data_IF_652281821254
#
_entry.id   IF_652281821254
#
_cell.length_a   1.000
_cell.length_b   1.000
_cell.length_c   1.000
_cell.angle_alpha   90.00
_cell.angle_beta   90.00
_cell.angle_gamma   90.00
#
_symmetry.space_group_name_H-M   'P 1'
#
loop_
_entity.id
_entity.type
_entity.pdbx_description
1 polymer ?
#
# COMPACT_ATOMS: atom_id res chain seq x y z
N UNK A 1 -2.71 -9.19 -31.58
CA UNK A 1 -2.56 -9.93 -30.12
C UNK A 1 -3.29 -10.77 -29.15
N UNK A 2 -2.98 -12.07 -30.02
CA UNK A 2 -4.45 -12.51 -28.62
C UNK A 2 -3.94 -12.44 -27.16
N UNK A 3 -5.04 -12.52 -26.35
CA UNK A 3 -5.06 -12.23 -25.20
C UNK A 3 -4.24 -13.19 -23.95
N UNK A 4 -4.19 -14.49 -24.56
CA UNK A 4 -3.44 -15.58 -23.76
C UNK A 4 -2.08 -15.23 -24.32
N UNK A 5 -1.42 -14.97 -25.33
CA UNK A 5 -0.10 -14.57 -25.74
C UNK A 5 0.43 -13.18 -24.70
N UNK A 6 -0.68 -12.26 -24.78
CA UNK A 6 -0.37 -10.85 -23.85
C UNK A 6 -0.17 -11.94 -22.49
N UNK A 7 -1.24 -12.31 -21.73
CA UNK A 7 -0.64 -12.97 -20.56
C UNK A 7 0.16 -13.48 -20.24
N UNK A 8 0.99 -14.45 -21.22
CA UNK A 8 2.02 -15.19 -20.88
C UNK A 8 3.05 -14.16 -21.04
N UNK A 9 3.44 -13.15 -22.05
CA UNK A 9 4.11 -12.42 -21.83
C UNK A 9 4.63 -11.36 -20.60
N UNK A 10 3.31 -10.51 -20.44
CA UNK A 10 3.01 -10.42 -19.08
C UNK A 10 3.83 -11.09 -17.63
N UNK A 11 3.38 -12.47 -17.09
CA UNK A 11 3.65 -13.55 -16.15
C UNK A 11 4.95 -13.68 -16.34
N UNK A 12 5.64 -13.96 -17.69
CA UNK A 12 7.02 -13.77 -17.84
C UNK A 12 7.69 -12.93 -17.46
N UNK A 13 7.30 -11.56 -17.67
CA UNK A 13 7.64 -10.54 -17.28
C UNK A 13 7.80 -9.96 -15.71
N UNK A 14 6.69 -10.52 -15.08
CA UNK A 14 6.49 -10.34 -13.67
C UNK A 14 7.90 -11.29 -13.46
N UNK A 15 7.53 -12.56 -13.23
CA UNK A 15 8.44 -13.47 -12.77
C UNK A 15 9.95 -13.20 -12.94
N UNK A 16 10.18 -12.81 -13.92
CA UNK A 16 11.18 -11.86 -14.07
C UNK A 16 11.66 -11.07 -13.05
N UNK A 17 10.93 -10.21 -12.58
CA UNK A 17 11.14 -9.03 -11.92
C UNK A 17 10.85 -9.70 -10.42
N UNK A 18 10.41 -10.19 -10.02
CA UNK A 18 10.27 -11.14 -8.58
C UNK A 18 11.52 -11.86 -8.17
N UNK A 19 12.25 -12.86 -9.03
CA UNK A 19 13.27 -13.57 -9.28
C UNK A 19 14.85 -12.95 -9.06
N UNK A 20 14.56 -11.28 -10.04
CA UNK A 20 15.28 -10.94 -10.52
C UNK A 20 15.88 -9.65 -8.79
N UNK A 21 14.42 -9.47 -7.98
CA UNK A 21 14.54 -7.92 -7.23
C UNK A 21 14.64 -6.94 -8.07
N UNK A 22 14.58 -6.72 -9.70
CA UNK A 22 14.57 -5.19 -10.24
C UNK A 22 12.95 -5.14 -10.79
N UNK A 23 12.70 -4.19 -10.26
CA UNK A 23 11.35 -3.38 -10.40
C UNK A 23 11.28 -2.18 -11.28
N UNK A 24 10.65 -1.63 -12.13
CA UNK A 24 10.58 -0.37 -13.26
C UNK A 24 10.94 0.35 -11.88
N UNK A 25 9.68 0.68 -10.87
CA UNK A 25 9.53 1.37 -9.29
C UNK A 25 10.40 1.01 -8.18
N UNK A 26 10.64 1.34 -7.27
CA UNK A 26 11.11 0.94 -5.92
C UNK A 26 9.48 0.71 -5.58
N UNK A 27 9.04 1.66 -5.17
CA UNK A 27 7.35 1.69 -4.69
C UNK A 27 6.31 2.29 -5.55
N UNK A 28 5.05 2.09 -5.10
CA UNK A 28 3.59 2.77 -5.49
C UNK A 28 2.91 3.29 -4.21
N UNK A 29 3.08 4.99 -4.13
CA UNK A 29 2.32 5.66 -2.95
C UNK A 29 1.11 5.94 -3.99
N UNK A 30 -0.20 5.75 -2.94
CA UNK A 30 -1.30 6.38 -3.51
C UNK A 30 -2.05 6.96 -2.68
N UNK A 31 -2.65 8.22 -2.41
CA UNK A 31 -3.19 9.05 -1.77
C UNK A 31 -4.41 8.64 -2.50
N UNK A 32 -5.61 8.72 -1.66
CA UNK A 32 -7.36 8.38 -2.29
C UNK A 32 -7.98 9.56 -1.86
N UNK A 33 -7.51 10.28 -1.04
CA UNK A 33 -7.57 11.83 -0.63
C UNK A 33 -8.76 11.25 0.78
N UNK A 34 -9.56 12.60 1.26
CA UNK A 34 -10.67 12.39 2.31
C UNK A 34 -11.46 12.02 1.45
N UNK A 35 -12.25 10.20 2.43
CA UNK A 35 -13.39 9.80 2.12
C UNK A 35 -14.35 10.09 2.37
N UNK A 36 -15.61 9.99 1.74
CA UNK A 36 -16.80 11.22 2.60
C UNK A 36 -17.68 9.61 2.93
N UNK A 37 -17.08 9.58 4.14
CA UNK A 37 -17.64 8.14 4.44
C UNK A 37 -19.12 8.38 4.84
N UNK A 38 -19.73 9.17 5.14
CA UNK A 38 -21.01 9.53 5.30
C UNK A 38 -21.89 9.54 3.84
N UNK A 39 -21.32 9.44 2.63
CA UNK A 39 -21.97 9.17 1.29
C UNK A 39 -21.99 7.46 1.55
N UNK A 40 -21.28 6.63 2.42
CA UNK A 40 -21.65 5.30 2.36
C UNK A 40 -22.13 4.62 3.85
N UNK A 41 -22.94 5.37 4.14
CA UNK A 41 -23.93 5.68 5.18
C UNK A 41 -25.65 4.73 4.53
N UNK A 42 -26.65 3.88 4.97
CA UNK A 42 -27.57 3.97 5.02
C UNK A 42 -28.10 2.80 5.35
N UNK A 43 -29.56 2.77 5.41
CA UNK A 43 -30.48 1.27 5.88
C UNK A 43 -30.20 1.01 7.63
N UNK A 44 -29.50 2.22 8.66
CA UNK A 44 -29.42 1.97 9.84
C UNK A 44 -27.64 1.80 10.37
N UNK A 45 -27.18 1.52 8.88
CA UNK A 45 -25.73 1.06 9.05
C UNK A 45 -24.74 2.91 8.89
N UNK A 46 -23.53 2.68 9.57
CA UNK A 46 -22.89 3.71 9.20
C UNK A 46 -21.69 3.60 9.26
N UNK A 47 -20.51 4.19 7.97
CA UNK A 47 -19.39 4.17 7.87
C UNK A 47 -18.70 4.79 8.79
N UNK A 48 -17.76 4.06 9.69
CA UNK A 48 -16.52 4.50 10.61
C UNK A 48 -15.98 4.43 9.65
N UNK A 49 -14.93 3.63 8.90
CA UNK A 49 -13.68 3.96 8.35
C UNK A 49 -13.96 2.92 7.00
N UNK A 50 -12.47 3.22 6.16
CA UNK A 50 -12.44 2.81 5.04
C UNK A 50 -11.17 2.12 4.41
N UNK A 51 -10.99 0.57 4.69
CA UNK A 51 -9.80 0.53 3.99
C UNK A 51 -9.61 -0.14 2.68
N UNK A 52 -8.91 0.44 1.98
CA UNK A 52 -8.66 0.47 0.60
C UNK A 52 -7.52 -1.02 0.72
N UNK A 53 -7.64 -1.62 0.07
CA UNK A 53 -7.09 -3.33 -0.20
C UNK A 53 -5.98 -3.07 -1.93
N UNK A 54 -4.97 -2.30 -1.28
CA UNK A 54 -3.93 -2.69 -2.98
C UNK A 54 -3.95 -3.74 -3.40
N UNK A 55 -4.34 -3.59 -4.91
CA UNK A 55 -4.72 -4.45 -5.75
C UNK A 55 -2.88 -5.63 -6.07
N UNK A 56 -3.61 -6.65 -6.48
CA UNK A 56 -2.11 -7.94 -6.61
C UNK A 56 -1.11 -7.58 -7.82
N UNK A 57 -0.72 -6.48 -8.06
CA UNK A 57 0.38 -6.10 -9.18
C UNK A 57 1.72 -6.90 -8.57
N UNK A 58 2.15 -7.95 -9.58
CA UNK A 58 3.28 -8.33 -9.61
C UNK A 58 4.62 -7.40 -9.85
N UNK A 59 4.38 -6.68 -10.31
CA UNK A 59 5.51 -5.56 -11.36
C UNK A 59 5.70 -4.45 -10.22
N UNK A 60 5.21 -4.27 -9.22
CA UNK A 60 5.70 -3.28 -7.74
C UNK A 60 5.54 -4.36 -6.94
N UNK A 61 6.97 -3.67 -6.00
CA UNK A 61 7.84 -4.47 -5.06
C UNK A 61 6.63 -4.75 -3.70
N UNK A 62 6.25 -2.67 -3.61
CA UNK A 62 5.62 -1.96 -2.60
C UNK A 62 4.79 -1.22 -2.80
N UNK A 63 3.69 -1.78 -2.34
CA UNK A 63 2.23 -0.64 -2.72
C UNK A 63 1.38 -0.01 -1.86
N UNK A 64 2.12 1.14 -1.24
CA UNK A 64 1.36 1.83 0.25
C UNK A 64 0.01 2.55 -0.51
N UNK A 65 -1.56 2.52 0.02
CA UNK A 65 -2.51 3.33 0.09
C UNK A 65 -2.75 4.16 1.38
N UNK A 66 -3.24 5.38 1.03
CA UNK A 66 -3.68 6.66 1.93
C UNK A 66 -4.97 6.87 2.27
N UNK A 67 -5.77 6.71 2.82
CA UNK A 67 -7.19 7.01 2.76
C UNK A 67 -7.88 7.80 4.09
N UNK A 68 -8.00 9.29 3.74
CA UNK A 68 -8.31 10.01 5.20
C UNK A 68 -9.57 9.66 5.39
N UNK A 69 -10.21 9.90 6.67
CA UNK A 69 -11.63 10.21 7.28
C UNK A 69 -11.41 11.27 8.15
N UNK A 70 -12.65 11.19 9.01
CA UNK A 70 -12.88 12.09 9.90
C UNK A 70 -12.10 11.97 11.20
N UNK A 71 -11.85 10.14 11.31
CA UNK A 71 -10.96 9.65 11.99
C UNK A 71 -9.44 10.01 12.36
N UNK A 72 -9.49 10.05 11.48
CA UNK A 72 -7.80 9.99 10.70
C UNK A 72 -7.58 9.39 9.05
N UNK A 73 -6.12 8.63 9.44
CA UNK A 73 -5.40 8.15 8.25
C UNK A 73 -6.04 7.23 8.39
N UNK A 74 -6.29 5.63 7.38
CA UNK A 74 -6.61 4.59 7.06
C UNK A 74 -5.31 3.66 6.12
N UNK A 75 -4.03 3.40 6.42
CA UNK A 75 -2.85 3.06 5.56
C UNK A 75 -2.90 0.83 5.15
N UNK A 76 -2.82 1.23 3.84
CA UNK A 76 -2.41 -0.21 4.00
C UNK A 76 -1.54 -0.72 3.14
N UNK A 77 -0.50 -1.48 3.46
CA UNK A 77 0.74 -1.57 2.36
C UNK A 77 -0.10 -3.87 2.12
N UNK A 78 0.55 -3.75 0.85
CA UNK A 78 0.85 -4.69 -0.17
C UNK A 78 2.24 -5.15 0.20
N UNK A 79 2.39 -6.11 -0.26
CA UNK A 79 4.12 -6.40 -0.53
C UNK A 79 3.82 -7.51 -1.20
N UNK A 80 4.40 -8.38 -2.37
CA UNK A 80 4.79 -9.62 -2.81
C UNK A 80 5.42 -10.87 -1.56
N UNK A 81 4.53 -12.14 -1.64
CA UNK A 81 5.00 -13.10 -0.77
C UNK A 81 6.52 -13.39 -0.35
N UNK A 82 7.02 -13.35 -1.80
CA UNK A 82 8.50 -13.55 -1.87
C UNK A 82 9.53 -12.21 -1.50
N UNK A 83 8.85 -11.18 -1.60
CA UNK A 83 9.59 -10.16 -0.70
C UNK A 83 9.01 -9.60 0.80
N UNK A 84 7.98 -10.20 1.23
CA UNK A 84 7.33 -10.10 2.80
C UNK A 84 8.13 -10.91 3.06
N UNK A 85 9.30 -11.52 3.12
CA UNK A 85 10.00 -12.59 4.31
C UNK A 85 10.73 -11.84 5.23
N UNK A 86 10.95 -12.46 6.65
CA UNK A 86 11.99 -11.79 7.66
C UNK A 86 10.70 -10.86 7.91
N UNK A 87 9.47 -10.50 7.93
CA UNK A 87 8.60 -9.91 8.38
C UNK A 87 8.65 -8.06 7.94
N UNK A 88 9.54 -7.59 7.02
CA UNK A 88 9.54 -6.82 6.15
C UNK A 88 7.95 -5.73 6.36
N UNK A 89 7.38 -6.24 5.59
CA UNK A 89 6.03 -5.86 5.55
C UNK A 89 5.63 -4.73 6.92
N UNK A 90 5.61 -6.07 7.67
CA UNK A 90 4.97 -5.44 9.20
C UNK A 90 5.70 -4.12 9.79
N UNK A 91 7.60 -4.06 9.69
CA UNK A 91 8.52 -3.30 9.86
C UNK A 91 8.31 -2.50 9.43
N UNK A 92 7.92 -2.36 7.97
CA UNK A 92 7.58 -0.95 7.11
C UNK A 92 6.46 -0.24 7.71
N UNK A 93 5.47 -1.20 8.06
CA UNK A 93 4.28 -0.43 8.69
C UNK A 93 5.01 0.19 10.17
N UNK A 94 5.13 -0.16 10.89
CA UNK A 94 5.86 -0.41 12.18
C UNK A 94 6.57 1.09 12.24
N UNK A 95 7.33 1.56 11.09
CA UNK A 95 8.51 2.79 11.27
C UNK A 95 8.00 3.90 10.85
N UNK A 96 6.66 3.33 9.61
CA UNK A 96 5.65 4.67 9.64
C UNK A 96 4.81 5.06 10.60
N UNK A 97 4.14 3.79 11.39
CA UNK A 97 3.87 4.44 12.57
C UNK A 97 4.40 4.81 13.93
N UNK A 98 5.84 4.90 14.39
CA UNK A 98 6.61 5.46 14.90
C UNK A 98 7.42 6.66 14.35
N UNK A 99 7.25 6.90 13.64
CA UNK A 99 7.38 8.42 12.51
C UNK A 99 6.35 9.19 12.62
N UNK A 100 5.15 8.82 12.46
CA UNK A 100 4.17 9.83 12.69
C UNK A 100 4.08 9.99 14.12
N UNK A 101 3.64 8.86 15.04
CA UNK A 101 3.91 9.10 16.59
C UNK A 101 5.13 10.21 16.88
N UNK A 102 6.19 9.97 16.32
CA UNK A 102 7.58 11.02 16.90
C UNK A 102 6.94 12.07 16.34
N UNK A 103 6.47 12.77 14.72
CA UNK A 103 6.42 13.93 14.57
C UNK A 103 5.08 14.17 15.42
N UNK A 104 4.42 13.89 15.64
CA UNK A 104 3.08 14.65 16.01
C UNK A 104 3.42 15.11 18.31
N UNK A 105 4.41 14.26 18.35
CA UNK A 105 5.19 15.09 19.65
C UNK A 105 6.13 15.53 19.95
N UNK A 106 6.30 17.07 18.43
CA UNK A 106 7.13 18.33 18.65
C UNK A 106 8.90 17.76 18.41
N UNK A 107 9.20 16.93 18.38
CA UNK A 107 10.43 16.10 17.98
C UNK A 107 10.66 16.19 16.60
N UNK A 108 10.63 17.19 15.78
CA UNK A 108 10.96 16.76 13.89
C UNK A 108 12.49 17.01 13.76
N UNK A 109 13.60 17.23 14.97
CA UNK A 109 15.11 17.15 15.05
C UNK A 109 15.57 16.40 15.60
N UNK A 110 16.18 15.63 15.03
CA UNK A 110 17.38 14.80 14.62
C UNK A 110 16.72 12.99 14.21
N UNK A 111 17.19 13.45 12.81
CA UNK A 111 17.48 12.13 11.71
C UNK A 111 18.61 12.55 10.93
N UNK A 112 19.69 11.93 10.91
CA UNK A 112 20.68 12.14 9.95
C UNK A 112 20.52 12.24 8.55
#
# INVERSE_FOLDING_TARGET
MPLRTMRKINDKANRKRLNNGRFRFNDLISNLGLLPLDSYAGGGFTAKTCFFIPAEESAIPMFFTLAGSAQGVDLALRMPASLATENRAAQALDFVADFVRCSQSGRASQIP
#
